data_IF_161928025111
#
_entry.id   IF_161928025111
#
_cell.length_a   1.000
_cell.length_b   1.000
_cell.length_c   1.000
_cell.angle_alpha   90.00
_cell.angle_beta   90.00
_cell.angle_gamma   90.00
#
_symmetry.space_group_name_H-M   'P 1'
#
loop_
_entity.id
_entity.type
_entity.pdbx_description
1 polymer ?
#
# COMPACT_ATOMS: atom_id res chain seq x y z
N UNK A 1 19.34 5.78 0.25
CA UNK A 1 18.24 6.02 0.69
C UNK A 1 17.36 4.59 1.09
N UNK A 2 17.14 3.87 1.58
CA UNK A 2 16.16 2.30 1.41
C UNK A 2 15.38 2.25 0.91
N UNK A 3 14.65 2.12 0.01
CA UNK A 3 12.84 1.75 -0.05
C UNK A 3 12.38 0.89 0.75
N UNK A 4 11.41 0.89 1.45
CA UNK A 4 11.22 -0.47 2.30
C UNK A 4 10.11 -1.42 1.32
N UNK A 5 10.24 -2.78 2.19
CA UNK A 5 9.83 -3.56 1.68
C UNK A 5 8.17 -4.01 1.27
N UNK A 6 8.14 -4.40 0.17
CA UNK A 6 6.02 -4.06 0.39
C UNK A 6 5.41 -5.47 1.51
N UNK A 7 6.12 -6.34 1.47
CA UNK A 7 5.74 -6.70 3.42
C UNK A 7 5.66 -5.83 4.45
N UNK A 8 6.65 -5.11 4.76
CA UNK A 8 6.56 -4.01 5.61
C UNK A 8 5.19 -2.70 5.34
N UNK A 9 5.47 -2.62 4.12
CA UNK A 9 4.44 -1.23 3.26
C UNK A 9 2.73 -2.16 4.16
N UNK A 10 2.71 -2.98 3.92
CA UNK A 10 1.23 -3.92 3.94
C UNK A 10 0.82 -4.08 4.96
N UNK A 11 1.93 -4.34 6.44
CA UNK A 11 1.87 -4.54 7.58
C UNK A 11 2.08 -3.40 8.30
N UNK A 12 2.49 -2.12 7.67
CA UNK A 12 2.01 -0.75 8.08
C UNK A 12 0.53 -0.29 8.10
N UNK A 13 0.24 -0.28 6.53
CA UNK A 13 -0.82 -0.09 6.20
C UNK A 13 -2.28 -0.70 6.87
N UNK A 14 -2.28 -2.09 7.44
CA UNK A 14 -3.25 -2.28 8.27
C UNK A 14 -3.07 -2.18 9.54
N UNK A 15 -1.38 -2.08 10.19
CA UNK A 15 -2.08 -2.35 11.69
C UNK A 15 -2.20 -0.51 12.01
N UNK A 16 -1.86 0.30 11.55
CA UNK A 16 -1.86 1.88 11.77
C UNK A 16 -2.54 2.95 10.97
N UNK A 17 -3.81 2.15 10.04
CA UNK A 17 -5.01 2.72 9.57
C UNK A 17 -4.00 3.59 8.94
N UNK A 18 -3.04 3.89 7.92
CA UNK A 18 -2.50 4.70 7.46
C UNK A 18 -3.05 5.08 6.70
N UNK A 19 -3.85 4.40 5.47
CA UNK A 19 -4.33 4.28 4.52
C UNK A 19 -6.22 3.82 4.50
N UNK A 20 -7.21 4.57 4.48
CA UNK A 20 -8.34 4.06 4.35
C UNK A 20 -9.18 5.27 3.49
N UNK A 21 -9.99 4.22 2.60
CA UNK A 21 -10.30 2.34 2.88
C UNK A 21 -8.98 2.26 2.18
N UNK A 22 -8.32 1.13 2.77
CA UNK A 22 -7.00 0.22 2.22
C UNK A 22 -7.74 -0.95 1.26
N UNK A 23 -7.52 -0.45 -0.27
CA UNK A 23 -7.56 -2.03 -0.65
C UNK A 23 -6.35 -2.62 -1.64
N UNK A 24 -5.36 -3.48 -1.15
CA UNK A 24 -4.63 -4.03 -1.08
C UNK A 24 -4.32 -4.29 -2.79
N UNK A 25 -5.40 -3.75 -3.85
CA UNK A 25 -5.04 -4.11 -5.28
C UNK A 25 -5.64 -2.71 -5.92
N UNK A 26 -5.39 -1.43 -5.10
CA UNK A 26 -5.27 -0.36 -6.11
C UNK A 26 -4.68 -0.33 -7.06
N UNK A 27 -4.85 -0.80 -7.98
CA UNK A 27 -3.43 -1.06 -9.21
C UNK A 27 -4.53 0.05 -9.99
N UNK A 28 -4.35 1.03 -10.31
CA UNK A 28 -4.75 1.91 -11.64
C UNK A 28 -4.60 1.62 -12.57
N UNK A 29 -5.33 0.72 -13.65
CA UNK A 29 -5.22 0.42 -14.56
C UNK A 29 -4.73 2.05 -15.44
N UNK A 30 -3.86 2.34 -15.87
CA UNK A 30 -4.00 3.54 -16.44
C UNK A 30 -4.81 3.88 -17.38
N UNK A 31 -6.19 3.70 -17.52
CA UNK A 31 -6.46 4.05 -18.79
C UNK A 31 -5.64 4.56 -20.13
N UNK A 32 -5.30 3.95 -20.96
CA UNK A 32 -4.28 4.12 -21.97
C UNK A 32 -5.68 5.11 -22.69
#
# INVERSE_FOLDING_TARGET
MSIKSDRWIRRMALEHRMIEPFEAGQVKEAAG
#
